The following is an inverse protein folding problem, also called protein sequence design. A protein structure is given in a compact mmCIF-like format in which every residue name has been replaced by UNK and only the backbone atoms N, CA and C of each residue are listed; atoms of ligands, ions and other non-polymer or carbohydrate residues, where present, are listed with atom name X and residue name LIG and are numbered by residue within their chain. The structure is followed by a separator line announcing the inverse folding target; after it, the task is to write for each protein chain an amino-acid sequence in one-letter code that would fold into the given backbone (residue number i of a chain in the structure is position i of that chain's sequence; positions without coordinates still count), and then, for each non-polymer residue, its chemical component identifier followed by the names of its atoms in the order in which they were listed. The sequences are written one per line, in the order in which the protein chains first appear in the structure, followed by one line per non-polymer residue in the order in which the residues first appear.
data_IF_776829888079
#
_entry.id   IF_776829888079
#
_cell.length_a   1.000
_cell.length_b   1.000
_cell.length_c   1.000
_cell.angle_alpha   90.00
_cell.angle_beta   90.00
_cell.angle_gamma   90.00
#
_symmetry.space_group_name_H-M   'P 1'
#
loop_
_entity.id
_entity.type
_entity.pdbx_description
1 polymer ?
#
# COMPACT_ATOMS: atom_id res chain seq x y z
N UNK A 1 2.11 -10.78 -1.38
CA UNK A 1 1.99 -10.33 -0.11
C UNK A 1 1.06 -8.85 -0.31
N UNK A 2 0.04 -8.38 -0.41
CA UNK A 2 -0.39 -7.00 -0.19
C UNK A 2 0.47 -6.18 0.66
N UNK A 3 0.83 -5.30 0.12
CA UNK A 3 1.67 -4.11 0.99
C UNK A 3 1.19 -2.70 0.24
N UNK A 4 1.60 -1.53 1.10
CA UNK A 4 1.45 -0.03 1.07
C UNK A 4 2.67 0.42 0.79
N UNK A 5 3.14 1.06 -0.53
CA UNK A 5 3.89 1.88 -0.63
C UNK A 5 4.16 3.18 -0.21
N UNK A 6 4.38 3.66 0.71
CA UNK A 6 4.61 4.74 1.04
C UNK A 6 6.25 5.67 1.27
N UNK A 7 5.91 6.78 0.92
CA UNK A 7 6.75 7.77 1.01
C UNK A 7 6.90 7.99 2.61
N UNK A 8 8.23 8.61 3.12
CA UNK A 8 8.21 9.22 4.61
C UNK A 8 7.26 10.83 4.34
N UNK A 9 6.67 11.27 5.76
CA UNK A 9 5.60 12.20 5.66
C UNK A 9 5.88 13.58 5.12
N UNK A 10 7.56 14.00 5.21
CA UNK A 10 7.80 15.05 4.83
C UNK A 10 8.45 15.13 2.75
N UNK A 11 8.13 13.83 2.57
CA UNK A 11 7.97 14.05 0.62
C UNK A 11 6.49 14.69 0.24
N UNK A 12 5.75 14.51 0.98
CA UNK A 12 3.87 15.11 1.03
C UNK A 12 3.74 14.23 -0.66
N UNK A 13 4.35 12.70 -0.57
CA UNK A 13 3.96 12.21 -2.04
C UNK A 13 2.98 11.14 -1.81
N UNK A 14 1.74 10.80 -2.08
CA UNK A 14 0.89 9.76 -2.12
C UNK A 14 1.14 8.61 -1.99
N UNK A 15 0.51 7.50 -1.73
CA UNK A 15 1.20 6.35 -1.18
C UNK A 15 0.42 5.50 -2.33
N UNK A 16 1.10 4.39 -3.02
CA UNK A 16 0.48 3.39 -3.57
C UNK A 16 0.26 2.10 -3.31
N UNK A 17 -0.55 1.30 -3.42
CA UNK A 17 -1.23 -0.27 -3.29
C UNK A 17 -0.56 -1.00 -3.89
N UNK A 18 -0.37 -2.20 -3.63
CA UNK A 18 0.15 -3.44 -5.05
C UNK A 18 0.64 -4.42 -3.69
N UNK A 19 1.53 -5.37 -4.48
CA UNK A 19 1.73 -6.71 -3.93
C UNK A 19 3.04 -7.21 -4.38
N UNK A 20 3.32 -7.57 -3.85
CA UNK A 20 5.28 -7.86 -3.50
C UNK A 20 5.18 -9.19 -3.59
N UNK A 21 5.95 -9.38 -5.25
CA UNK A 21 5.65 -10.59 -5.93
C UNK A 21 6.55 -11.37 -5.46
N UNK A 22 7.99 -11.13 -5.14
CA UNK A 22 9.43 -11.79 -4.98
C UNK A 22 10.33 -11.18 -4.05
N UNK A 23 10.65 -11.98 -2.96
CA UNK A 23 11.81 -11.14 -2.33
C UNK A 23 13.15 -12.37 -2.48
N UNK A 24 14.19 -12.29 -2.67
CA UNK A 24 15.17 -12.94 -3.09
C UNK A 24 16.30 -11.84 -2.15
N UNK A 25 16.80 -12.63 -1.05
CA UNK A 25 18.14 -12.11 -1.07
C UNK A 25 19.08 -12.72 -1.10
N UNK A 26 20.48 -12.36 -0.84
CA UNK A 26 21.95 -13.03 -1.29
C UNK A 26 22.78 -11.83 -0.42
N UNK A 27 23.69 -12.34 0.07
CA UNK A 27 24.55 -11.69 0.96
C UNK A 27 23.85 -11.17 1.81
N UNK A 28 24.44 -9.46 2.26
CA UNK A 28 23.65 -8.63 2.51
C UNK A 28 22.86 -7.53 1.35
N UNK A 29 21.82 -7.96 0.83
CA UNK A 29 21.50 -7.63 -0.46
C UNK A 29 20.19 -7.97 -0.34
N UNK A 30 18.99 -7.82 0.07
CA UNK A 30 17.54 -7.97 -0.28
C UNK A 30 17.03 -6.94 -1.43
N UNK A 31 16.65 -8.01 -2.79
CA UNK A 31 15.39 -7.62 -3.69
C UNK A 31 14.10 -7.62 -3.51
N UNK A 32 13.22 -7.01 -3.74
CA UNK A 32 11.87 -7.07 -3.62
C UNK A 32 11.75 -6.67 -4.91
N UNK A 33 10.58 -7.58 -5.75
CA UNK A 33 9.78 -7.24 -6.75
C UNK A 33 8.46 -6.76 -6.03
N UNK A 34 8.19 -6.08 -6.82
CA UNK A 34 6.43 -5.36 -6.75
C UNK A 34 5.42 -5.37 -8.21
N UNK A 35 4.72 -5.36 -7.68
CA UNK A 35 3.44 -4.76 -8.78
C UNK A 35 2.74 -3.98 -7.72
N UNK A 36 2.43 -2.53 -8.67
CA UNK A 36 0.84 -1.66 -7.91
C UNK A 36 -0.27 -2.05 -8.58
N UNK A 37 -1.16 -2.32 -7.84
CA UNK A 37 -2.63 -2.59 -8.31
C UNK A 37 -2.78 -1.18 -9.12
N UNK A 38 -3.06 -1.19 -10.12
CA UNK A 38 -3.58 0.02 -11.20
C UNK A 38 -5.25 0.39 -10.69
N UNK A 39 -6.26 -0.55 -10.05
CA UNK A 39 -7.76 -0.42 -9.97
C UNK A 39 -7.79 0.47 -8.41
N UNK A 40 -6.39 0.72 -7.69
CA UNK A 40 -6.77 0.77 -6.45
C UNK A 40 -6.04 2.75 -6.89
N UNK A 41 -6.78 3.88 -6.14
CA UNK A 41 -6.13 5.02 -6.61
C UNK A 41 -5.34 5.23 -5.55
N UNK A 42 -4.12 6.08 -6.08
CA UNK A 42 -3.14 6.35 -4.88
C UNK A 42 -3.80 7.30 -3.21
N UNK A 43 -3.25 6.88 -2.29
CA UNK A 43 -3.74 7.79 -0.32
C UNK A 43 -2.98 8.66 -0.35
N UNK A 44 -3.31 9.44 -0.43
CA UNK A 44 -2.99 10.89 0.35
C UNK A 44 -2.10 11.18 1.42
N UNK A 45 -1.40 11.67 1.76
CA UNK A 45 -0.47 11.97 2.85
C UNK A 45 -1.55 11.80 3.81
N UNK A 46 -2.46 12.57 3.96
CA UNK A 46 -3.86 12.65 5.20
C UNK A 46 -4.27 11.70 5.48
N UNK A 47 -4.98 10.88 4.18
CA UNK A 47 -5.39 9.65 4.01
C UNK A 47 -4.64 8.59 5.06
N UNK A 48 -3.48 8.44 4.71
CA UNK A 48 -2.69 7.83 5.32
C UNK A 48 -2.27 7.55 6.94
N UNK A 49 -2.53 9.14 7.14
CA UNK A 49 -2.19 9.54 8.78
C UNK A 49 -3.64 9.11 9.07
N UNK A 50 -4.98 9.74 8.79
CA UNK A 50 -6.04 9.12 9.41
C UNK A 50 -6.82 7.83 9.38
N UNK A 51 -5.73 7.38 8.39
CA UNK A 51 -6.38 5.84 8.64
C UNK A 51 -5.21 4.85 8.83
N UNK A 52 -3.99 5.40 9.77
CA UNK A 52 -2.77 4.68 10.36
C UNK A 52 -2.91 3.52 10.82
N UNK A 53 -4.44 3.39 11.73
CA UNK A 53 -4.81 2.56 12.98
C UNK A 53 -5.40 1.28 11.87
N UNK A 54 -6.27 1.83 10.85
CA UNK A 54 -6.65 0.48 10.04
C UNK A 54 -6.05 -0.31 9.19
N UNK A 55 -4.79 0.50 8.51
CA UNK A 55 -3.78 0.45 7.75
C UNK A 55 -2.03 -0.78 8.95
N UNK A 56 -2.54 -1.25 9.96
CA UNK A 56 -1.38 -0.96 10.95
C UNK A 56 -0.29 -0.49 10.92
N UNK A 57 -0.45 0.76 10.40
CA UNK A 57 0.70 1.36 10.06
C UNK A 57 0.94 2.61 12.08
N UNK A 58 2.02 2.21 12.95
CA UNK A 58 2.02 2.69 14.04
C UNK A 58 3.02 4.39 13.41
N UNK A 59 2.31 5.62 13.85
CA UNK A 59 2.73 6.57 13.35
C UNK A 59 4.36 7.12 13.83
N UNK A 60 5.01 6.39 14.43
CA UNK A 60 6.73 6.75 14.03
C UNK A 60 7.04 6.03 13.65
N UNK A 61 6.27 4.87 12.53
CA UNK A 61 7.11 4.43 10.88
C UNK A 61 7.31 5.84 10.25
N UNK A 62 6.57 6.45 10.59
CA UNK A 62 6.36 7.48 9.17
C UNK A 62 7.81 8.64 8.90
N UNK A 63 8.71 7.88 10.16
CA UNK A 63 9.96 8.91 9.78
C UNK A 63 11.21 8.43 8.68
N UNK A 64 10.47 6.86 7.93
CA UNK A 64 11.52 6.25 7.07
C UNK A 64 10.28 5.75 5.91
N UNK A 65 11.23 5.98 4.77
CA UNK A 65 10.63 5.18 3.66
C UNK A 65 10.65 3.75 3.87
N UNK A 66 9.55 3.16 4.20
CA UNK A 66 8.61 1.71 4.60
C UNK A 66 7.69 0.93 4.04
N UNK A 67 8.43 -0.06 3.75
CA UNK A 67 7.24 -1.30 2.90
C UNK A 67 6.92 -2.27 4.12
N UNK A 68 5.70 -2.15 4.72
CA UNK A 68 5.05 -3.54 5.70
C UNK A 68 4.13 -4.14 4.96
N UNK A 69 4.67 -5.48 5.40
CA UNK A 69 3.71 -6.69 5.28
C UNK A 69 2.48 -6.76 6.67
N UNK A 70 1.56 -6.63 5.94
CA UNK A 70 0.30 -6.61 6.93
C UNK A 70 -0.27 -8.15 6.98
N UNK A 71 -0.44 -8.40 8.26
CA UNK A 71 -1.06 -9.29 9.01
C UNK A 71 -2.65 -9.55 8.74
N UNK A 72 -3.15 -8.12 8.38
CA UNK A 72 -4.45 -7.80 8.11
C UNK A 72 -4.81 -8.34 6.90
N UNK A 73 -6.55 -8.15 6.41
CA UNK A 73 -7.11 -8.07 5.43
C UNK A 73 -7.19 -6.82 5.11
N UNK A 74 -5.88 -6.39 4.28
CA UNK A 74 -6.10 -4.91 3.35
C UNK A 74 -6.81 -4.72 2.48
N UNK A 75 -7.45 -5.90 1.83
CA UNK A 75 -8.17 -5.44 0.77
C UNK A 75 -10.10 -5.03 1.32
N UNK A 76 -10.05 -5.95 2.86
CA UNK A 76 -11.49 -5.71 3.23
C UNK A 76 -10.93 -3.67 4.09
N UNK A 77 -10.29 -3.66 4.81
CA UNK A 77 -9.86 -2.41 5.02
C UNK A 77 -9.69 -1.17 4.17
N UNK A 78 -8.98 -1.25 2.54
CA UNK A 78 -9.50 -0.60 2.11
C UNK A 78 -11.09 -0.02 1.42
N UNK A 79 -11.81 -1.22 1.83
CA UNK A 79 -13.28 -1.46 0.78
C UNK A 79 -13.91 -0.90 1.88
N UNK A 80 -13.50 -0.42 3.37
CA UNK A 80 -14.35 0.02 4.31
C UNK A 80 -13.93 1.56 4.21
N UNK A 81 -13.01 2.01 3.66
CA UNK A 81 -13.14 3.27 3.40
C UNK A 81 -13.23 3.48 2.14
N UNK A 82 -14.06 2.97 1.48
CA UNK A 82 -14.35 3.26 0.21
C UNK A 82 -12.99 3.78 -0.99
N UNK A 83 -12.11 3.27 -0.81
CA UNK A 83 -10.59 3.32 -1.98
C UNK A 83 -10.61 2.47 -2.63
N UNK A 84 -11.34 1.32 -2.62
CA UNK A 84 -11.67 0.48 -3.51
C UNK A 84 -13.00 0.39 -4.62
N UNK A 85 -12.46 1.26 -5.87
CA UNK A 85 -12.87 1.35 -6.82
C UNK A 85 -13.10 -0.27 -7.45
N UNK A 86 -14.14 -0.64 -7.54
CA UNK A 86 -14.89 -1.98 -8.08
C UNK A 86 -14.60 -1.12 -9.93
N UNK A 87 -13.67 -1.91 -10.20
CA UNK A 87 -14.36 -1.49 -11.65
C UNK A 87 -14.84 -2.56 -12.54
N UNK A 88 -15.84 -2.15 -13.05
CA UNK A 88 -16.63 -2.70 -14.07
C UNK A 88 -16.07 -3.51 -15.00
N UNK A 89 -16.13 -4.60 -14.89
CA UNK A 89 -15.54 -5.31 -16.14
C UNK A 89 -16.15 -4.82 -17.88
N UNK A 90 -15.84 -4.30 -18.57
CA UNK A 90 -16.11 -3.47 -19.75
C UNK A 90 -17.11 -5.05 -20.29
N UNK A 91 -18.25 -4.15 -20.19
CA UNK A 91 -19.52 -4.92 -21.05
C UNK A 91 -18.76 -5.65 -22.43
N UNK A 92 -18.93 -6.82 -22.65
CA UNK A 92 -18.57 -7.36 -24.26
C UNK A 92 -19.73 -6.57 -25.32
N UNK A 93 -18.90 -6.32 -26.50
CA UNK A 93 -19.94 -5.97 -27.12
C UNK A 93 -20.42 -7.11 -28.36
#
# INVERSE_FOLDING_TARGET
MPAIFAYEQGVGKPARVGRITRIRSRQNIIRISFEFDQDIQPLTPEQLVDHAWDFDLNRYEMNRTHWAIKDIDLFAALDEIGIVRRVEAPRPQ
#
